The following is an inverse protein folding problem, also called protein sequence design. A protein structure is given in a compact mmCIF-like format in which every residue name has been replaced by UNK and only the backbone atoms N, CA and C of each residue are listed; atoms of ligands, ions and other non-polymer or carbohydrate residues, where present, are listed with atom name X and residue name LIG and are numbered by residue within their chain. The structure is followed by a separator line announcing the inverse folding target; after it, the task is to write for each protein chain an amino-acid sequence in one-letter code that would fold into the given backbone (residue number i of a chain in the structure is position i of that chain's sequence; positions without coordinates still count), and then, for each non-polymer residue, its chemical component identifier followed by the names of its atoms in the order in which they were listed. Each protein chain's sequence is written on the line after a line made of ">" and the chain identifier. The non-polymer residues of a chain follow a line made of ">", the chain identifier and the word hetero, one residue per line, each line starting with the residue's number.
data_IF_552902025395
#
_entry.id   IF_552902025395
#
_cell.length_a   1.000
_cell.length_b   1.000
_cell.length_c   1.000
_cell.angle_alpha   90.00
_cell.angle_beta   90.00
_cell.angle_gamma   90.00
#
_symmetry.space_group_name_H-M   'P 1'
#
loop_
_entity.id
_entity.type
_entity.pdbx_description
1 polymer ?
#
# COMPACT_ATOMS: atom_id res chain seq x y z
N UNK A 1 -0.54 14.47 -3.17
CA UNK A 1 -0.53 12.82 -3.76
C UNK A 1 -0.37 12.02 -2.75
N UNK A 2 -0.98 10.45 -2.73
CA UNK A 2 -0.97 9.45 -2.15
C UNK A 2 -0.20 8.09 -2.46
N UNK A 3 0.88 7.82 -1.53
CA UNK A 3 1.55 6.83 -2.41
C UNK A 3 1.54 5.89 -0.75
N UNK A 4 0.99 4.22 -1.96
CA UNK A 4 1.04 2.87 -0.71
C UNK A 4 1.73 2.22 -1.55
N UNK A 5 2.69 1.86 -0.71
CA UNK A 5 3.58 0.68 -0.58
C UNK A 5 3.51 -0.37 0.20
N UNK A 6 3.35 -1.78 -0.68
CA UNK A 6 3.09 -3.19 -0.25
C UNK A 6 4.26 -3.59 0.20
N UNK A 7 4.11 -4.47 1.43
CA UNK A 7 5.30 -4.91 1.62
C UNK A 7 5.00 -6.68 1.76
N UNK A 8 6.47 -7.43 1.34
CA UNK A 8 5.80 -8.84 1.68
C UNK A 8 6.03 -9.62 3.05
N UNK A 9 5.32 -10.30 4.14
CA UNK A 9 5.74 -10.87 5.34
C UNK A 9 7.09 -11.39 5.35
N UNK A 10 7.08 -12.43 4.21
CA UNK A 10 8.04 -13.24 4.53
C UNK A 10 9.47 -13.49 3.68
N UNK A 11 9.91 -12.17 3.27
CA UNK A 11 10.77 -11.35 2.67
C UNK A 11 11.62 -10.18 3.40
N UNK A 12 13.12 -9.74 3.05
CA UNK A 12 13.58 -8.81 4.16
C UNK A 12 12.82 -7.41 3.63
N UNK A 13 12.71 -6.19 4.24
CA UNK A 13 11.47 -4.77 3.48
C UNK A 13 12.06 -4.63 2.41
N UNK A 14 11.33 -5.50 1.68
CA UNK A 14 11.86 -4.76 -0.03
C UNK A 14 10.62 -4.38 -0.15
N UNK A 15 10.42 -3.42 -0.76
CA UNK A 15 8.47 -2.84 -1.15
C UNK A 15 8.36 -4.06 -2.20
N UNK A 16 7.24 -4.58 -2.33
CA UNK A 16 6.46 -6.27 -3.04
C UNK A 16 5.79 -4.57 -4.25
N UNK A 17 4.93 -4.03 -3.77
CA UNK A 17 4.30 -3.23 -5.10
C UNK A 17 4.20 -1.04 -4.25
N UNK A 18 4.37 -0.54 -5.55
CA UNK A 18 4.63 0.54 -5.01
C UNK A 18 3.30 1.42 -5.71
N UNK A 19 1.94 1.75 -5.31
CA UNK A 19 1.45 2.30 -6.42
C UNK A 19 0.82 4.25 -5.65
N UNK A 20 0.97 5.07 -6.69
CA UNK A 20 0.68 6.36 -6.49
C UNK A 20 -0.85 6.41 -6.74
N UNK A 21 -1.85 7.56 -6.22
CA UNK A 21 -2.44 7.70 -6.32
C UNK A 21 -3.14 9.28 -5.90
N UNK A 22 -3.88 10.09 -6.96
CA UNK A 22 -4.40 11.22 -6.72
C UNK A 22 -5.54 11.54 -5.84
N UNK A 23 -6.39 10.59 -5.48
CA UNK A 23 -8.10 10.51 -5.17
C UNK A 23 -7.80 10.05 -3.90
N UNK A 24 -8.21 10.43 -2.61
CA UNK A 24 -8.02 9.35 -1.27
C UNK A 24 -8.78 8.09 -1.34
N UNK A 25 -9.69 7.89 -2.08
CA UNK A 25 -11.05 6.67 -2.13
C UNK A 25 -10.09 5.92 -2.96
N UNK A 26 -9.40 6.35 -4.09
CA UNK A 26 -9.04 4.69 -4.61
C UNK A 26 -7.66 4.26 -3.50
N UNK A 27 -7.09 5.12 -3.40
CA UNK A 27 -5.98 4.75 -2.17
C UNK A 27 -6.78 3.76 -0.99
N UNK A 28 -7.58 3.99 -0.56
CA UNK A 28 -8.52 3.29 0.68
C UNK A 28 -8.77 1.78 -0.30
N UNK A 29 -9.26 1.94 -1.30
CA UNK A 29 -9.84 0.50 -1.86
C UNK A 29 -8.88 -0.05 -2.27
N UNK A 30 -7.08 0.25 -2.39
CA UNK A 30 -6.61 -0.29 -2.75
C UNK A 30 -6.07 -0.68 -1.39
N UNK A 31 -5.80 -0.05 -0.48
CA UNK A 31 -5.14 -0.37 0.52
C UNK A 31 -6.17 -1.99 1.21
N UNK A 32 -7.50 -1.58 1.38
CA UNK A 32 -8.32 -2.64 1.91
C UNK A 32 -8.61 -4.12 1.04
N UNK A 33 -8.53 -3.95 -0.08
CA UNK A 33 -7.80 -4.82 -0.85
C UNK A 33 -6.83 -5.53 -0.32
N UNK A 34 -5.61 -5.17 -0.18
CA UNK A 34 -4.50 -5.65 0.36
C UNK A 34 -4.45 -5.78 1.64
N UNK A 35 -5.50 -5.50 2.55
CA UNK A 35 -5.35 -6.02 4.10
C UNK A 35 -6.47 -7.05 4.27
N UNK A 36 -7.52 -7.24 2.66
CA UNK A 36 -8.33 -8.45 3.02
C UNK A 36 -7.36 -10.20 2.10
N UNK A 37 -6.13 -9.98 2.10
CA UNK A 37 -5.29 -10.99 1.39
C UNK A 37 -4.26 -11.47 2.72
N UNK A 38 -4.55 -10.81 4.05
CA UNK A 38 -4.04 -10.82 5.21
C UNK A 38 -2.29 -11.28 5.22
N UNK A 39 -1.25 -10.77 4.34
CA UNK A 39 -0.11 -11.70 3.71
C UNK A 39 0.82 -10.29 3.44
N UNK A 40 0.55 -9.11 3.78
CA UNK A 40 1.44 -8.25 3.92
C UNK A 40 1.40 -7.19 5.08
N UNK A 41 2.58 -5.95 4.84
CA UNK A 41 2.74 -4.73 5.96
C UNK A 41 2.24 -3.79 4.56
N UNK A 42 1.43 -2.43 5.08
CA UNK A 42 1.16 -1.12 4.03
C UNK A 42 1.54 -0.51 4.69
N UNK A 43 2.54 0.57 3.85
CA UNK A 43 2.89 1.65 4.39
C UNK A 43 2.34 2.45 3.17
N UNK A 44 1.32 3.73 4.01
CA UNK A 44 0.98 4.83 2.95
C UNK A 44 1.75 6.24 3.88
N UNK A 45 2.09 7.21 2.55
CA UNK A 45 2.45 8.34 2.67
C UNK A 45 1.25 9.39 1.50
N UNK A 46 1.20 10.37 2.65
CA UNK A 46 0.76 11.36 2.08
C UNK A 46 1.30 12.43 1.90
N UNK A 47 1.80 13.18 0.65
CA UNK A 47 2.76 14.13 -0.01
C UNK A 47 1.67 15.50 -0.12
N UNK A 48 1.23 16.50 0.91
CA UNK A 48 0.85 17.72 0.48
C UNK A 48 1.59 18.43 -0.71
#
# INVERSE_FOLDING_TARGET
>A
MIIVTIFALTMPPSPMFEQKFADQVDADRYESFWRRLGQCHIRRQVRT
#
